data_IF_360687548542
#
_entry.id   IF_360687548542
#
_cell.length_a   1.000
_cell.length_b   1.000
_cell.length_c   1.000
_cell.angle_alpha   90.00
_cell.angle_beta   90.00
_cell.angle_gamma   90.00
#
_symmetry.space_group_name_H-M   'P 1'
#
loop_
_entity.id
_entity.type
_entity.pdbx_description
1 polymer ?
#
# COMPACT_ATOMS: atom_id res chain seq x y z
N UNK A 1 13.55 -0.10 -4.28
CA UNK A 1 12.49 0.72 -4.77
C UNK A 1 11.48 1.18 -3.49
N UNK A 2 10.97 -0.35 -2.82
CA UNK A 2 10.07 0.28 -1.87
C UNK A 2 10.92 1.11 -0.41
N UNK A 3 11.71 0.33 -0.43
CA UNK A 3 12.88 1.18 0.57
C UNK A 3 13.10 2.77 0.57
N UNK A 4 13.30 2.78 -0.95
CA UNK A 4 13.68 4.36 -0.80
C UNK A 4 12.45 5.42 -0.89
N UNK A 5 11.25 4.50 -1.29
CA UNK A 5 10.12 5.40 -0.79
C UNK A 5 9.80 5.98 0.47
N UNK A 6 10.02 4.94 1.26
CA UNK A 6 10.00 5.28 2.47
C UNK A 6 10.99 6.09 3.94
N UNK A 7 11.66 6.60 2.91
CA UNK A 7 13.23 7.32 3.26
C UNK A 7 12.89 8.57 3.99
N UNK A 8 12.88 8.64 5.34
CA UNK A 8 12.42 10.04 6.07
C UNK A 8 10.87 10.14 6.61
N UNK A 9 10.11 8.99 6.15
CA UNK A 9 8.79 8.86 6.69
C UNK A 9 7.95 10.46 5.64
N UNK A 10 8.15 10.21 4.11
CA UNK A 10 7.39 11.66 3.69
C UNK A 10 5.77 11.32 3.85
N UNK A 11 5.24 12.40 3.78
CA UNK A 11 3.56 12.42 4.13
C UNK A 11 2.92 11.95 3.71
N UNK A 12 3.53 12.30 1.75
CA UNK A 12 2.85 11.90 1.08
C UNK A 12 3.76 10.93 0.19
N UNK A 13 2.84 10.07 -0.67
CA UNK A 13 3.36 8.85 -1.68
C UNK A 13 4.41 9.48 -2.47
N UNK A 14 5.27 8.48 -3.04
CA UNK A 14 6.01 8.90 -4.15
C UNK A 14 5.47 9.04 -5.41
N UNK A 15 5.42 9.56 -6.65
CA UNK A 15 4.76 8.57 -7.35
C UNK A 15 5.23 7.41 -8.17
N UNK A 16 3.74 7.45 -7.98
CA UNK A 16 3.90 5.40 -9.04
C UNK A 16 4.41 5.91 -10.48
N UNK A 17 5.43 4.81 -11.13
CA UNK A 17 5.65 4.61 -12.40
C UNK A 17 4.27 3.83 -13.53
N UNK A 18 4.61 4.52 -14.99
CA UNK A 18 3.10 3.38 -15.52
C UNK A 18 3.51 1.79 -15.27
N UNK A 19 4.68 1.77 -14.82
CA UNK A 19 5.15 0.27 -14.46
C UNK A 19 4.56 -0.40 -13.70
N UNK A 20 4.55 0.13 -12.76
CA UNK A 20 3.77 -0.57 -11.63
C UNK A 20 2.87 0.30 -10.45
N UNK A 21 1.97 -0.71 -9.81
CA UNK A 21 1.01 -0.22 -8.75
C UNK A 21 1.87 0.24 -7.90
N UNK A 22 1.37 1.38 -6.37
CA UNK A 22 2.21 1.85 -5.93
C UNK A 22 0.67 1.59 -4.45
N UNK A 23 1.38 1.05 -3.35
CA UNK A 23 -0.03 1.48 -2.10
C UNK A 23 1.39 1.85 -0.95
N UNK A 24 0.72 2.92 -0.35
CA UNK A 24 1.81 3.75 0.38
C UNK A 24 0.70 4.22 1.60
N UNK A 25 1.13 4.14 2.88
CA UNK A 25 0.72 4.28 4.36
C UNK A 25 2.00 4.91 4.99
N UNK A 26 1.19 6.13 5.39
CA UNK A 26 1.91 7.02 6.53
C UNK A 26 0.90 7.03 7.82
N UNK A 27 1.40 6.44 8.73
CA UNK A 27 0.38 6.55 10.58
C UNK A 27 1.18 6.83 11.12
N UNK A 28 0.65 7.88 12.31
CA UNK A 28 1.14 7.94 13.52
C UNK A 28 1.23 6.65 14.65
N UNK A 29 2.32 5.88 14.75
CA UNK A 29 2.16 5.23 15.95
C UNK A 29 1.72 3.00 15.04
N UNK A 30 2.49 2.30 15.02
CA UNK A 30 1.78 1.37 14.61
C UNK A 30 1.42 0.51 15.81
N UNK A 31 -0.21 0.37 16.50
CA UNK A 31 -0.52 -0.13 17.45
C UNK A 31 -0.60 -2.11 17.43
N UNK A 32 -0.31 -2.34 18.54
CA UNK A 32 -0.77 -4.25 18.43
C UNK A 32 0.52 -4.81 17.98
N UNK A 33 0.23 -6.04 17.68
CA UNK A 33 1.39 -7.01 17.38
C UNK A 33 2.50 -7.14 16.25
N UNK A 34 1.35 -6.74 15.47
CA UNK A 34 1.92 -6.40 13.87
C UNK A 34 3.38 -5.74 13.60
N UNK A 35 3.90 -6.42 12.52
CA UNK A 35 4.78 -5.61 12.01
C UNK A 35 4.22 -4.34 11.60
N UNK A 36 5.10 -3.30 10.93
CA UNK A 36 4.88 -1.84 10.28
C UNK A 36 4.50 -2.63 8.73
N UNK A 37 4.71 -3.57 8.01
CA UNK A 37 4.42 -4.41 6.87
C UNK A 37 2.96 -4.64 6.80
N UNK A 38 2.91 -5.57 8.00
CA UNK A 38 1.26 -6.27 8.09
C UNK A 38 0.51 -5.56 8.58
N UNK A 39 0.76 -4.41 9.34
CA UNK A 39 -0.52 -3.56 9.58
C UNK A 39 -0.75 -2.43 8.30
N UNK A 40 0.28 -2.59 7.94
CA UNK A 40 -0.12 -1.62 6.11
C UNK A 40 -1.52 -2.36 5.38
N UNK A 41 -0.89 -3.70 5.82
CA UNK A 41 -1.65 -4.93 4.58
C UNK A 41 -2.98 -5.28 5.15
N UNK A 42 -3.27 -4.99 6.46
CA UNK A 42 -4.14 -5.49 7.06
C UNK A 42 -5.67 -4.07 7.19
N UNK A 43 -5.20 -2.81 6.56
CA UNK A 43 -5.58 -1.84 6.95
C UNK A 43 -6.05 -1.10 5.59
N UNK A 44 -5.16 -1.94 4.16
CA UNK A 44 -5.22 -1.68 2.89
C UNK A 44 -6.53 -2.98 2.75
N UNK A 45 -6.58 -4.37 3.45
CA UNK A 45 -7.70 -5.44 3.31
C UNK A 45 -8.49 -4.66 3.65
N UNK A 46 -8.82 -4.23 4.87
CA UNK A 46 -10.11 -3.76 5.38
C UNK A 46 -11.19 -2.62 4.59
N UNK A 47 -9.87 -1.68 3.94
CA UNK A 47 -10.71 -0.92 3.15
C UNK A 47 -11.32 -1.68 1.63
N UNK A 48 -11.16 -2.99 1.43
CA UNK A 48 -12.14 -3.67 0.69
C UNK A 48 -13.44 -4.11 0.94
N UNK A 49 -13.74 -3.59 2.45
CA UNK A 49 -14.84 -3.88 2.54
C UNK A 49 -15.98 -2.92 2.15
N UNK A 50 -15.56 -1.83 1.53
CA UNK A 50 -16.63 -1.09 0.36
C UNK A 50 -16.26 -1.29 -0.80
N UNK A 51 -15.70 -2.30 -1.51
CA UNK A 51 -15.60 -2.86 -2.72
C UNK A 51 -17.05 -3.47 -3.31
N UNK A 52 -17.31 -3.30 -4.30
CA UNK A 52 -18.71 -3.64 -4.67
C UNK A 52 -19.20 -4.98 -4.89
N UNK A 53 -19.10 -6.09 -4.20
CA UNK A 53 -19.46 -7.12 -4.68
C UNK A 53 -19.52 -7.67 -5.84
N UNK A 54 -20.53 -6.81 -7.22
CA UNK A 54 -20.80 -7.66 -8.68
C UNK A 54 -19.37 -6.93 -9.08
N UNK A 55 -18.49 -6.04 -8.64
CA UNK A 55 -17.63 -5.68 -10.01
C UNK A 55 -16.59 -6.05 -9.38
N UNK A 56 -15.88 -6.29 -10.79
CA UNK A 56 -14.00 -6.70 -10.52
C UNK A 56 -13.57 -5.70 -11.43
N UNK A 57 -14.14 -3.82 -11.73
CA UNK A 57 -13.50 -3.41 -12.26
C UNK A 57 -13.25 -2.23 -11.30
N UNK A 58 -11.87 -1.73 -11.16
CA UNK A 58 -11.77 -0.72 -10.56
C UNK A 58 -12.12 0.88 -11.10
N UNK A 59 -12.76 1.42 -10.21
CA UNK A 59 -13.66 2.54 -11.11
C UNK A 59 -13.04 4.17 -10.66
N UNK A 60 -11.55 3.96 -10.13
CA UNK A 60 -10.76 5.17 -10.13
C UNK A 60 -10.70 5.78 -8.53
N UNK A 61 -11.76 5.03 -6.92
CA UNK A 61 -11.53 5.31 -6.02
C UNK A 61 -10.38 5.21 -5.22
N UNK A 62 -10.13 6.56 -5.17
CA UNK A 62 -8.13 6.43 -4.38
C UNK A 62 -8.55 5.70 -2.69
N UNK A 63 -9.29 5.39 -2.47
CA UNK A 63 -9.17 4.79 -1.38
C UNK A 63 -9.47 3.25 -1.27
N UNK A 64 -10.07 2.74 -2.35
CA UNK A 64 -10.10 2.07 -3.02
C UNK A 64 -8.35 1.56 -3.87
N UNK A 65 -7.65 2.02 -4.02
CA UNK A 65 -6.23 1.93 -5.10
C UNK A 65 -5.41 0.80 -4.25
N UNK A 66 -5.57 1.07 -2.71
CA UNK A 66 -4.19 0.29 -2.23
C UNK A 66 -4.64 -1.02 -2.11
N UNK A 67 -6.50 -1.37 -1.78
CA UNK A 67 -6.88 -2.53 -2.20
C UNK A 67 -7.12 -3.27 -3.21
N UNK A 68 -7.20 -2.24 -4.67
CA UNK A 68 -7.33 -3.04 -5.97
C UNK A 68 -5.79 -3.55 -6.32
N UNK A 69 -4.44 -2.76 -6.09
CA UNK A 69 -3.57 -2.98 -6.12
C UNK A 69 -3.12 -4.56 -5.68
N UNK A 70 -3.48 -5.14 -4.51
CA UNK A 70 -3.51 -6.45 -4.10
C UNK A 70 -4.40 -6.89 -4.60
N UNK A 71 -5.46 -7.18 -4.95
CA UNK A 71 -6.07 -7.96 -5.76
C UNK A 71 -5.89 -7.93 -7.30
N UNK A 72 -5.44 -7.14 -7.57
CA UNK A 72 -5.36 -6.88 -9.34
C UNK A 72 -4.28 -8.31 -9.97
N UNK A 73 -4.95 -8.94 -10.87
CA UNK A 73 -4.67 -10.47 -11.43
C UNK A 73 -3.80 -10.47 -11.94
N UNK A 74 -3.28 -9.50 -12.20
CA UNK A 74 -1.90 -9.40 -13.73
C UNK A 74 -0.64 -8.65 -12.62
N UNK A 75 -0.71 -8.84 -11.43
CA UNK A 75 0.37 -8.76 -10.52
C UNK A 75 1.08 -10.24 -10.60
N UNK A 76 2.50 -9.85 -10.96
CA UNK A 76 3.62 -10.71 -11.06
C UNK A 76 4.30 -11.09 -9.82
N UNK A 77 4.99 -9.92 -9.28
CA UNK A 77 5.54 -9.36 -8.29
C UNK A 77 5.78 -8.58 -7.52
N UNK A 78 5.67 -8.49 -5.93
CA UNK A 78 5.62 -7.34 -5.14
C UNK A 78 6.68 -7.47 -4.14
N UNK A 79 6.60 -6.46 -4.07
CA UNK A 79 8.41 -5.73 -2.89
C UNK A 79 7.62 -4.58 -2.65
N UNK A 80 7.82 -5.09 -0.55
CA UNK A 80 7.41 -4.11 0.24
C UNK A 80 8.83 -3.49 1.26
N UNK A 81 8.07 -2.26 1.74
CA UNK A 81 9.23 -2.29 2.76
C UNK A 81 8.61 -1.23 4.07
N UNK A 82 8.83 -1.09 4.98
CA UNK A 82 8.55 -0.45 6.06
C UNK A 82 9.49 0.05 7.18
N UNK A 83 9.40 1.38 7.64
CA UNK A 83 10.47 2.52 8.35
C UNK A 83 9.59 2.86 9.65
N UNK A 84 10.29 2.81 10.71
CA UNK A 84 9.80 4.01 11.76
C UNK A 84 10.69 4.89 11.42
N UNK A 85 9.72 6.37 11.59
CA UNK A 85 10.72 7.64 11.68
C UNK A 85 10.00 8.71 12.26
N UNK A 86 10.99 8.22 14.08
CA UNK A 86 10.26 8.99 14.85
C UNK A 86 8.95 8.24 15.81
N UNK A 87 7.93 9.32 16.14
CA UNK A 87 6.30 8.51 15.92
C UNK A 87 5.80 8.27 15.17
N UNK A 88 6.42 8.85 13.37
CA UNK A 88 5.88 8.01 12.45
C UNK A 88 6.18 6.67 11.83
N UNK A 89 5.21 6.15 11.13
CA UNK A 89 5.67 5.28 10.54
C UNK A 89 5.62 5.01 9.01
N UNK A 90 6.07 4.11 7.80
CA UNK A 90 5.99 4.68 6.34
C UNK A 90 5.89 3.16 6.21
N UNK A 91 4.95 3.05 5.21
CA UNK A 91 5.11 1.93 4.46
C UNK A 91 4.93 2.00 3.11
N UNK A 92 5.82 1.10 2.40
CA UNK A 92 5.45 1.09 0.86
C UNK A 92 5.50 -0.19 0.04
N UNK A 93 4.38 -0.70 -0.84
CA UNK A 93 4.51 -1.57 -1.38
C UNK A 93 4.52 -1.32 -2.85
N UNK A 94 5.09 -2.04 -4.16
CA UNK A 94 5.19 -1.40 -5.09
C UNK A 94 4.47 -3.19 -5.83
N UNK A 95 3.69 -3.03 -6.99
CA UNK A 95 3.04 -3.94 -7.70
C UNK A 95 3.94 -4.69 -8.61
N UNK A 96 4.14 -4.73 -9.61
CA UNK A 96 4.80 -4.88 -10.92
C UNK A 96 3.64 -6.60 -11.64
N UNK A 97 3.59 -6.30 -13.08
CA UNK A 97 3.50 -6.99 -14.03
C UNK A 97 4.45 -7.07 -14.64
N UNK A 98 4.57 -8.55 -15.48
CA UNK A 98 4.97 -8.97 -16.61
C UNK A 98 4.79 -8.56 -17.76
#
# INVERSE_FOLDING_TARGET
>A
MAQAAILNCPQNAPRASESNGLSYLNISAVKGPFGIVERALLIWSTSGNSWPIASTVYNGNPELLSFANMIRTTTTAVGCSGIKCGERHATACFFFSS
#
